data_IF_053843732811
#
_entry.id   IF_053843732811
#
_cell.length_a   1.000
_cell.length_b   1.000
_cell.length_c   1.000
_cell.angle_alpha   90.00
_cell.angle_beta   90.00
_cell.angle_gamma   90.00
#
_symmetry.space_group_name_H-M   'P 1'
#
loop_
_entity.id
_entity.type
_entity.pdbx_description
1 polymer ?
#
# COMPACT_ATOMS: atom_id res chain seq x y z
N UNK A 1 90.29 38.47 14.44
CA UNK A 1 90.62 37.60 13.66
C UNK A 1 89.70 36.64 14.91
N UNK A 2 88.81 36.29 13.97
CA UNK A 2 87.90 34.84 14.83
C UNK A 2 86.38 35.00 13.90
N UNK A 3 86.09 34.28 12.72
CA UNK A 3 85.46 33.27 11.99
C UNK A 3 84.31 32.43 12.98
N UNK A 4 82.99 33.26 12.57
CA UNK A 4 82.27 32.27 13.47
C UNK A 4 80.95 31.84 11.94
N UNK A 5 81.39 30.03 11.53
CA UNK A 5 80.74 29.66 10.63
C UNK A 5 79.64 29.55 11.07
N UNK A 6 78.12 29.87 10.44
CA UNK A 6 76.99 28.88 10.27
C UNK A 6 76.83 27.97 10.27
N UNK A 7 76.54 26.38 11.37
CA UNK A 7 76.48 25.61 10.78
C UNK A 7 75.32 25.08 10.53
N UNK A 8 74.78 24.70 9.51
CA UNK A 8 73.31 24.69 9.12
C UNK A 8 73.20 22.95 9.01
N UNK A 9 72.25 22.51 9.30
CA UNK A 9 72.30 20.90 9.69
C UNK A 9 71.24 20.26 8.95
N UNK A 10 71.93 19.33 7.75
CA UNK A 10 70.64 18.99 6.53
C UNK A 10 69.52 18.24 7.28
N UNK A 11 68.55 18.40 6.50
CA UNK A 11 66.98 17.86 6.96
C UNK A 11 67.02 16.71 6.29
N UNK A 12 66.52 15.49 6.51
CA UNK A 12 65.93 14.44 6.19
C UNK A 12 65.54 14.35 4.88
N UNK A 13 65.42 13.20 3.77
CA UNK A 13 64.76 13.39 2.52
C UNK A 13 63.44 12.45 3.27
N UNK A 14 62.56 12.74 2.24
CA UNK A 14 60.68 12.03 2.64
C UNK A 14 60.49 11.07 2.18
N UNK A 15 60.19 10.00 2.95
CA UNK A 15 59.93 8.60 3.00
C UNK A 15 59.13 8.33 1.29
N UNK A 16 59.81 7.13 0.72
CA UNK A 16 59.25 6.69 -0.70
C UNK A 16 58.16 6.20 -0.14
N UNK A 17 56.97 5.88 -1.02
CA UNK A 17 55.94 5.71 -0.85
C UNK A 17 56.23 3.94 -1.67
N UNK A 18 55.02 2.88 -1.14
CA UNK A 18 55.48 1.78 -1.56
C UNK A 18 54.62 1.69 -3.32
N UNK A 19 55.18 1.04 -4.00
CA UNK A 19 54.87 0.98 -5.76
C UNK A 19 53.92 -0.43 -5.29
N UNK A 20 52.45 -0.03 -5.71
CA UNK A 20 51.65 -1.16 -5.77
C UNK A 20 52.14 -1.87 -7.05
N UNK A 21 52.58 -3.74 -7.19
CA UNK A 21 51.90 -3.95 -8.29
C UNK A 21 51.16 -4.11 -9.36
N UNK A 22 51.13 -3.71 -10.68
CA UNK A 22 50.39 -4.09 -11.90
C UNK A 22 49.75 -5.59 -12.04
N UNK A 23 49.08 -6.15 -11.48
CA UNK A 23 48.85 -7.30 -12.33
C UNK A 23 48.17 -6.87 -13.79
N UNK A 24 49.01 -7.20 -14.65
CA UNK A 24 48.48 -7.68 -16.11
C UNK A 24 47.75 -8.92 -16.43
N UNK A 25 46.43 -9.37 -16.01
CA UNK A 25 45.99 -10.27 -16.46
C UNK A 25 44.97 -10.42 -17.66
N UNK A 26 45.36 -10.93 -19.01
CA UNK A 26 44.79 -11.06 -20.20
C UNK A 26 43.07 -11.61 -19.86
N UNK A 27 42.80 -9.95 -20.63
CA UNK A 27 41.46 -10.45 -20.59
C UNK A 27 40.55 -11.45 -21.57
N UNK A 28 40.32 -12.79 -20.63
CA UNK A 28 39.49 -13.75 -21.14
C UNK A 28 37.72 -13.40 -21.16
N UNK A 29 37.34 -12.62 -22.52
CA UNK A 29 36.10 -12.88 -22.50
C UNK A 29 35.23 -14.16 -21.96
N UNK A 30 34.12 -13.89 -20.73
CA UNK A 30 33.33 -14.57 -21.06
C UNK A 30 32.59 -14.68 -22.06
N UNK A 31 31.99 -15.73 -23.43
CA UNK A 31 31.15 -16.12 -24.31
C UNK A 31 29.81 -15.79 -23.91
N UNK A 32 29.04 -14.60 -24.10
CA UNK A 32 27.63 -14.37 -23.88
C UNK A 32 27.19 -15.33 -24.83
N UNK A 33 26.13 -16.18 -23.89
CA UNK A 33 25.24 -16.99 -24.58
C UNK A 33 23.41 -16.36 -24.30
N UNK A 34 23.08 -16.50 -25.57
CA UNK A 34 21.94 -15.28 -25.35
C UNK A 34 20.91 -16.63 -24.58
N UNK A 35 20.66 -16.16 -23.34
CA UNK A 35 19.35 -16.68 -22.98
C UNK A 35 18.10 -15.98 -23.67
N UNK A 36 17.08 -16.66 -24.18
CA UNK A 36 16.16 -15.87 -25.47
C UNK A 36 15.24 -15.63 -24.27
N UNK A 37 14.42 -14.50 -24.37
CA UNK A 37 12.82 -14.19 -23.44
C UNK A 37 12.36 -15.18 -23.43
N UNK A 38 11.38 -16.35 -22.62
CA UNK A 38 10.16 -16.73 -22.46
C UNK A 38 9.38 -15.38 -22.63
N UNK A 39 8.51 -16.12 -24.22
CA UNK A 39 7.49 -15.42 -24.12
C UNK A 39 5.86 -15.62 -23.42
N UNK A 40 5.59 -15.63 -22.13
CA UNK A 40 4.46 -15.35 -21.18
C UNK A 40 3.31 -15.26 -22.32
N UNK A 41 2.88 -16.35 -22.97
CA UNK A 41 1.48 -16.60 -23.67
C UNK A 41 0.54 -16.69 -22.89
N UNK A 42 -0.24 -16.60 -21.80
CA UNK A 42 -1.72 -16.76 -21.42
C UNK A 42 -2.58 -17.12 -22.20
N UNK A 43 -2.87 -18.65 -21.92
CA UNK A 43 -4.45 -19.30 -22.44
C UNK A 43 -4.44 -20.49 -22.65
N UNK A 44 -4.92 -21.16 -21.21
CA UNK A 44 -5.94 -22.49 -21.93
C UNK A 44 -6.67 -23.27 -20.03
N UNK A 45 -7.29 -22.66 -19.35
CA UNK A 45 -7.83 -23.79 -18.31
C UNK A 45 -7.41 -24.94 -19.05
N UNK A 46 -6.66 -25.97 -17.77
CA UNK A 46 -6.81 -27.51 -17.66
C UNK A 46 -7.22 -27.66 -15.91
N UNK A 47 -8.03 -27.96 -15.93
CA UNK A 47 -9.26 -28.63 -14.95
C UNK A 47 -8.04 -29.73 -14.36
N UNK A 48 -7.37 -29.95 -13.36
CA UNK A 48 -6.49 -30.95 -12.60
C UNK A 48 -8.03 -31.64 -11.69
N UNK A 49 -8.26 -32.74 -12.80
CA UNK A 49 -9.20 -33.99 -11.99
C UNK A 49 -8.08 -34.85 -10.90
N UNK A 50 -8.52 -35.22 -9.80
CA UNK A 50 -8.44 -36.61 -9.27
C UNK A 50 -6.92 -37.20 -9.26
N UNK A 51 -6.16 -36.72 -8.36
CA UNK A 51 -5.19 -38.25 -7.77
C UNK A 51 -5.97 -39.87 -7.73
N UNK A 52 -5.77 -40.72 -8.93
CA UNK A 52 -5.96 -41.56 -8.74
C UNK A 52 -4.90 -42.69 -8.42
N UNK A 53 -4.64 -43.36 -7.29
CA UNK A 53 -3.56 -44.17 -6.75
C UNK A 53 -3.31 -45.70 -7.68
N UNK A 54 -2.53 -45.74 -8.38
CA UNK A 54 -1.88 -46.77 -8.96
C UNK A 54 -0.44 -47.14 -8.37
N UNK A 55 -0.43 -48.45 -8.36
CA UNK A 55 0.75 -49.10 -7.70
C UNK A 55 1.87 -48.71 -8.65
N UNK A 56 3.25 -49.00 -7.37
CA UNK A 56 4.78 -49.48 -7.97
C UNK A 56 5.40 -48.56 -8.00
N UNK A 57 6.11 -47.64 -7.11
CA UNK A 57 7.71 -47.77 -6.94
C UNK A 57 8.28 -48.04 -5.43
N UNK A 58 9.42 -49.10 -5.81
CA UNK A 58 10.23 -49.28 -4.67
C UNK A 58 11.00 -48.47 -4.07
N UNK A 59 10.20 -46.90 -4.02
CA UNK A 59 10.97 -45.63 -3.04
C UNK A 59 10.31 -45.66 -1.89
N UNK A 60 11.10 -45.70 -0.76
CA UNK A 60 10.61 -45.41 0.58
C UNK A 60 10.40 -44.02 0.68
N UNK A 61 8.27 -43.94 0.56
CA UNK A 61 7.79 -42.74 1.08
C UNK A 61 8.38 -41.97 2.18
N UNK A 62 9.21 -40.75 2.01
CA UNK A 62 9.62 -39.90 3.16
C UNK A 62 8.61 -40.44 4.19
N UNK A 63 8.33 -40.21 5.26
CA UNK A 63 7.74 -40.45 6.22
C UNK A 63 6.53 -39.27 6.25
N UNK A 64 5.64 -39.13 5.46
CA UNK A 64 4.19 -38.70 5.26
C UNK A 64 3.70 -38.92 6.66
N UNK A 65 4.05 -38.50 7.62
CA UNK A 65 3.54 -38.46 8.94
C UNK A 65 2.28 -38.14 8.93
N UNK A 66 1.60 -39.39 9.13
CA UNK A 66 -0.01 -40.10 9.05
C UNK A 66 -0.59 -38.27 9.36
N UNK A 67 -0.79 -37.49 8.83
CA UNK A 67 -1.45 -36.14 9.58
C UNK A 67 -2.75 -36.34 9.86
N UNK A 68 -3.94 -35.94 10.90
CA UNK A 68 -5.26 -36.59 10.94
C UNK A 68 -5.71 -35.24 10.39
N UNK A 69 -5.02 -33.85 10.55
CA UNK A 69 -5.62 -32.51 10.20
C UNK A 69 -6.00 -33.12 8.20
N UNK A 70 -7.71 -32.69 7.89
CA UNK A 70 -8.31 -32.42 6.59
C UNK A 70 -7.03 -31.73 5.72
N UNK A 71 -6.43 -32.20 4.40
CA UNK A 71 -6.12 -31.58 3.86
C UNK A 71 -6.20 -29.61 3.91
N UNK A 72 -7.52 -29.83 3.09
CA UNK A 72 -7.87 -28.40 3.34
C UNK A 72 -7.82 -27.12 4.65
N UNK A 73 -7.40 -28.09 6.05
CA UNK A 73 -7.31 -27.32 6.88
C UNK A 73 -5.87 -27.24 7.03
N UNK A 74 -5.16 -27.75 6.28
CA UNK A 74 -3.56 -28.01 6.59
C UNK A 74 -3.01 -26.43 6.73
N UNK A 75 -2.36 -25.63 7.02
CA UNK A 75 -1.75 -24.51 7.14
C UNK A 75 -0.66 -24.13 5.67
N UNK A 76 -0.35 -24.83 5.06
CA UNK A 76 0.52 -25.12 4.00
C UNK A 76 -0.74 -25.42 2.67
N UNK A 77 -1.30 -25.75 2.69
CA UNK A 77 -2.77 -25.45 1.57
C UNK A 77 -3.60 -24.28 1.98
N UNK A 78 -3.88 -24.07 3.20
CA UNK A 78 -4.36 -22.77 3.34
C UNK A 78 -3.60 -21.76 2.66
N UNK A 79 -2.07 -21.41 2.79
CA UNK A 79 -1.29 -21.01 2.59
C UNK A 79 -0.85 -20.69 0.45
N UNK A 80 -0.99 -21.83 -0.14
CA UNK A 80 -1.32 -22.25 -1.44
C UNK A 80 -2.46 -21.52 -2.04
N UNK A 81 -3.52 -21.84 -1.38
CA UNK A 81 -5.25 -21.40 -2.03
C UNK A 81 -4.84 -19.65 -1.74
N UNK A 82 -4.65 -18.96 -0.48
CA UNK A 82 -4.22 -17.84 -0.60
C UNK A 82 -3.34 -17.14 -1.46
N UNK A 83 -1.98 -17.75 -1.82
CA UNK A 83 -1.53 -17.31 -2.89
C UNK A 83 -1.23 -17.13 -3.72
N UNK A 84 -2.38 -18.17 -4.70
CA UNK A 84 -3.09 -18.11 -5.88
C UNK A 84 -4.78 -16.78 -6.06
N UNK A 85 -5.27 -17.25 -4.85
CA UNK A 85 -6.61 -16.12 -4.80
C UNK A 85 -6.60 -14.90 -5.42
N UNK A 86 -7.37 -14.20 -5.59
CA UNK A 86 -7.39 -12.86 -5.81
C UNK A 86 -7.92 -12.00 -4.41
N UNK A 87 -7.10 -11.00 -3.98
CA UNK A 87 -6.62 -10.29 -4.70
C UNK A 87 -4.49 -10.43 -3.79
N UNK A 88 -4.90 -11.73 -3.25
CA UNK A 88 -3.77 -11.92 -2.13
C UNK A 88 -2.42 -11.95 -3.14
N UNK A 89 -2.72 -13.05 -4.54
CA UNK A 89 -1.91 -13.40 -5.46
C UNK A 89 -0.57 -11.97 -5.80
N UNK A 90 -1.50 -10.69 -5.59
CA UNK A 90 -0.68 -9.70 -6.21
C UNK A 90 0.64 -9.29 -5.57
N UNK A 91 0.43 -9.52 -4.14
CA UNK A 91 1.51 -9.23 -2.82
C UNK A 91 2.59 -10.24 -2.86
N UNK A 92 2.51 -11.89 -3.64
CA UNK A 92 3.55 -12.49 -4.35
C UNK A 92 4.38 -12.28 -5.05
N UNK A 93 3.77 -11.07 -6.01
CA UNK A 93 4.30 -10.67 -7.43
C UNK A 93 5.75 -9.93 -7.41
N UNK A 94 6.00 -9.66 -8.35
CA UNK A 94 7.36 -8.47 -8.60
C UNK A 94 7.30 -6.91 -8.00
N UNK A 95 8.36 -6.06 -7.43
CA UNK A 95 7.44 -5.49 -6.57
C UNK A 95 6.63 -4.38 -7.84
N UNK A 96 7.47 -4.18 -9.15
CA UNK A 96 7.03 -3.82 -10.31
C UNK A 96 5.50 -3.56 -10.57
N UNK A 97 5.61 -5.14 -10.73
CA UNK A 97 3.61 -5.08 -11.33
C UNK A 97 3.01 -5.17 -10.21
N UNK A 98 3.15 -5.57 -8.88
CA UNK A 98 2.41 -5.37 -8.01
C UNK A 98 2.11 -3.71 -7.47
N UNK A 99 2.76 -2.78 -7.51
CA UNK A 99 2.60 -1.44 -8.15
C UNK A 99 1.73 -0.55 -8.96
N UNK A 100 2.18 -1.66 -10.08
CA UNK A 100 1.17 -1.32 -11.00
C UNK A 100 -0.16 -1.44 -11.08
N UNK A 101 0.07 -2.67 -10.71
CA UNK A 101 -1.67 -3.05 -10.34
C UNK A 101 -2.76 -2.59 -9.30
N UNK A 102 -2.08 -1.89 -8.11
CA UNK A 102 -2.37 -0.90 -7.39
C UNK A 102 -2.78 0.09 -7.65
N UNK A 103 -1.42 0.84 -8.97
CA UNK A 103 -1.72 2.04 -9.52
C UNK A 103 -3.08 2.02 -9.83
N UNK A 104 -2.95 1.12 -11.11
CA UNK A 104 -3.94 0.93 -11.82
C UNK A 104 -5.80 0.88 -11.13
N UNK A 105 -5.94 0.24 -10.21
CA UNK A 105 -6.91 -0.24 -9.52
C UNK A 105 -7.09 1.34 -9.05
N UNK A 106 -6.45 1.81 -8.35
CA UNK A 106 -6.64 2.94 -7.33
C UNK A 106 -7.07 4.03 -8.49
N UNK A 107 -6.13 4.62 -9.99
CA UNK A 107 -6.57 5.46 -10.79
C UNK A 107 -7.73 5.03 -11.46
N UNK A 108 -8.01 3.98 -11.63
CA UNK A 108 -9.44 3.37 -12.44
C UNK A 108 -10.34 3.63 -11.86
N UNK A 109 -10.62 3.32 -10.19
CA UNK A 109 -11.61 3.98 -9.19
C UNK A 109 -11.39 5.62 -9.13
N UNK A 110 -10.23 6.21 -9.18
CA UNK A 110 -10.41 7.48 -8.95
C UNK A 110 -11.32 8.53 -10.25
N UNK A 111 -10.63 7.68 -11.41
CA UNK A 111 -11.34 7.99 -12.89
C UNK A 111 -12.88 8.16 -13.27
N UNK A 112 -13.44 6.54 -12.53
CA UNK A 112 -14.24 6.26 -13.18
C UNK A 112 -15.56 6.93 -11.84
N UNK A 113 -15.45 6.72 -10.59
CA UNK A 113 -15.95 6.94 -9.70
C UNK A 113 -15.49 7.90 -9.01
N UNK A 114 -14.43 8.24 -8.05
CA UNK A 114 -13.95 9.19 -7.86
C UNK A 114 -14.52 10.93 -8.34
N UNK A 115 -14.06 10.68 -10.05
CA UNK A 115 -14.39 12.19 -10.39
C UNK A 115 -15.80 12.16 -10.62
N UNK A 116 -16.55 11.37 -11.27
CA UNK A 116 -17.80 12.09 -11.58
C UNK A 116 -18.55 12.34 -10.00
N UNK A 117 -18.02 11.66 -8.88
CA UNK A 117 -18.62 12.06 -7.81
C UNK A 117 -18.50 13.63 -6.80
N UNK A 118 -17.36 13.37 -7.25
CA UNK A 118 -16.60 14.54 -7.01
C UNK A 118 -17.08 16.42 -7.92
N UNK A 119 -17.04 16.02 -9.20
CA UNK A 119 -17.78 16.52 -9.79
C UNK A 119 -18.94 17.00 -10.00
N UNK A 120 -19.86 16.03 -9.72
CA UNK A 120 -21.32 16.73 -9.13
C UNK A 120 -21.98 16.75 -7.78
N UNK A 121 -20.72 16.41 -7.15
CA UNK A 121 -20.70 16.93 -5.50
C UNK A 121 -20.41 17.79 -5.27
N UNK A 122 -19.90 19.09 -6.08
CA UNK A 122 -19.41 20.25 -6.15
C UNK A 122 -20.32 21.16 -6.47
N UNK A 123 -21.42 21.60 -5.37
CA UNK A 123 -22.14 22.85 -5.52
C UNK A 123 -21.12 24.18 -5.14
N UNK A 124 -20.79 24.51 -6.49
CA UNK A 124 -20.28 25.62 -6.52
C UNK A 124 -20.35 26.11 -7.61
N UNK A 125 -19.83 27.47 -8.25
CA UNK A 125 -19.01 27.68 -9.27
C UNK A 125 -17.44 27.10 -9.92
N UNK A 126 -17.30 26.84 -10.81
CA UNK A 126 -15.93 25.76 -11.48
C UNK A 126 -14.93 26.64 -11.32
N UNK A 127 -14.64 27.60 -10.28
CA UNK A 127 -13.55 28.57 -10.51
C UNK A 127 -11.96 27.30 -9.95
N UNK A 128 -12.22 26.39 -9.28
CA UNK A 128 -10.77 25.41 -8.70
C UNK A 128 -11.24 24.11 -9.71
N UNK A 129 -10.55 23.60 -10.33
CA UNK A 129 -10.69 22.22 -10.97
C UNK A 129 -9.52 21.14 -9.62
N UNK A 130 -8.74 21.52 -8.87
CA UNK A 130 -8.39 21.20 -8.35
C UNK A 130 -8.43 20.71 -7.06
N UNK A 131 -9.98 21.09 -6.43
CA UNK A 131 -10.43 20.25 -5.36
C UNK A 131 -10.99 19.17 -5.61
N UNK A 132 -11.64 19.29 -6.85
CA UNK A 132 -12.63 17.86 -7.33
C UNK A 132 -11.46 16.79 -7.38
N UNK A 133 -10.51 17.23 -8.39
CA UNK A 133 -9.53 16.32 -8.52
C UNK A 133 -8.80 15.65 -7.34
N UNK A 134 -8.66 16.46 -6.14
CA UNK A 134 -7.80 16.02 -4.96
C UNK A 134 -8.70 14.71 -4.36
N UNK A 135 -10.18 15.16 -4.49
CA UNK A 135 -11.16 14.68 -3.70
C UNK A 135 -11.22 13.29 -4.35
N UNK A 136 -11.07 13.14 -5.90
CA UNK A 136 -11.17 11.86 -6.51
C UNK A 136 -10.07 11.02 -6.34
N UNK A 137 -9.03 12.02 -6.31
CA UNK A 137 -7.37 10.81 -5.92
C UNK A 137 -7.29 10.30 -4.36
N UNK A 138 -8.19 10.68 -3.65
CA UNK A 138 -8.33 10.50 -2.30
C UNK A 138 -9.12 9.30 -1.74
N UNK A 139 -10.31 9.29 -2.95
CA UNK A 139 -10.96 8.35 -3.02
C UNK A 139 -10.38 7.09 -3.70
N UNK A 140 -9.67 7.31 -4.31
CA UNK A 140 -8.72 6.24 -5.03
C UNK A 140 -7.56 5.78 -4.11
N UNK A 141 -7.41 6.56 -3.47
CA UNK A 141 -6.21 6.29 -2.28
C UNK A 141 -7.22 4.88 -1.48
N UNK A 142 -7.88 5.75 -0.56
CA UNK A 142 -8.24 5.17 0.12
C UNK A 142 -9.66 3.54 -0.04
N UNK A 143 -9.46 3.16 -1.45
CA UNK A 143 -9.89 2.15 -1.81
C UNK A 143 -9.13 1.02 -1.89
N UNK A 144 -7.64 1.55 -2.31
CA UNK A 144 -6.22 1.29 -2.35
C UNK A 144 -5.47 0.78 -0.98
N UNK A 145 -5.93 1.25 -0.07
CA UNK A 145 -5.68 1.10 1.38
C UNK A 145 -6.62 -0.14 1.92
N UNK A 146 -7.98 0.20 1.59
CA UNK A 146 -8.56 -1.14 2.23
C UNK A 146 -8.19 -2.38 1.85
N UNK A 147 -7.94 -2.27 0.63
CA UNK A 147 -7.59 -3.81 -0.67
C UNK A 147 -6.66 -4.27 -0.01
N UNK A 148 -5.35 -3.12 0.41
CA UNK A 148 -4.45 -3.52 1.02
C UNK A 148 -4.47 -3.74 2.22
N UNK A 149 -5.21 -3.72 3.36
CA UNK A 149 -5.06 -3.86 4.51
C UNK A 149 -6.10 -5.03 4.43
N UNK A 150 -7.07 -5.45 3.57
CA UNK A 150 -7.52 -6.79 3.59
C UNK A 150 -6.33 -8.09 3.21
N UNK A 151 -5.57 -7.34 2.31
CA UNK A 151 -3.87 -8.34 1.93
C UNK A 151 -3.96 -8.92 3.19
N UNK A 152 -3.10 -7.71 3.84
CA UNK A 152 -2.22 -7.89 4.88
C UNK A 152 -2.91 -8.78 6.02
N UNK A 153 -4.11 -8.45 6.25
CA UNK A 153 -5.00 -9.05 7.08
C UNK A 153 -4.77 -10.77 6.48
N UNK A 154 -5.18 -11.35 5.43
CA UNK A 154 -5.01 -12.51 5.41
C UNK A 154 -3.52 -13.43 5.62
N UNK A 155 -2.68 -12.57 4.67
CA UNK A 155 -1.33 -13.16 5.03
C UNK A 155 -0.81 -12.92 6.48
N UNK A 156 -1.18 -12.14 7.14
CA UNK A 156 -1.16 -12.32 8.58
C UNK A 156 -1.64 -13.57 9.48
N UNK A 157 -2.68 -13.58 8.73
CA UNK A 157 -3.70 -15.00 9.96
C UNK A 157 -2.75 -16.32 9.02
N UNK A 158 -2.63 -16.19 8.19
CA UNK A 158 -1.98 -17.80 7.16
C UNK A 158 -0.61 -18.21 8.18
N UNK A 159 0.43 -16.73 8.26
CA UNK A 159 1.86 -16.62 8.69
C UNK A 159 1.63 -17.21 9.70
N UNK A 160 0.60 -16.40 10.74
CA UNK A 160 0.57 -17.19 12.28
C UNK A 160 0.28 -18.69 12.38
N UNK A 161 -0.68 -18.96 11.94
CA UNK A 161 -0.94 -20.24 11.63
C UNK A 161 0.20 -20.99 10.79
N UNK A 162 0.73 -20.88 10.25
CA UNK A 162 2.34 -21.99 10.02
C UNK A 162 3.17 -21.31 10.91
N UNK A 163 3.74 -20.49 11.79
CA UNK A 163 4.69 -20.18 13.04
C UNK A 163 4.00 -21.10 13.96
N UNK A 164 2.59 -21.66 14.23
CA UNK A 164 2.09 -21.97 15.43
C UNK A 164 2.62 -23.69 15.54
N UNK A 165 2.94 -24.20 16.38
CA UNK A 165 3.03 -25.25 16.80
C UNK A 165 1.73 -26.42 16.68
N UNK A 166 0.95 -25.55 17.15
CA UNK A 166 -0.89 -25.94 17.31
C UNK A 166 -2.10 -25.65 16.43
N UNK A 167 -2.30 -26.63 15.70
CA UNK A 167 -3.55 -25.98 14.48
C UNK A 167 -4.52 -26.72 14.95
N UNK A 168 -5.92 -26.24 14.96
CA UNK A 168 -7.08 -26.33 15.50
C UNK A 168 -7.79 -27.06 14.23
N UNK A 169 -8.26 -27.79 13.94
CA UNK A 169 -8.98 -28.70 13.20
C UNK A 169 -10.73 -29.44 13.49
N UNK A 170 -11.12 -29.33 12.39
CA UNK A 170 -12.37 -30.14 12.29
C UNK A 170 -12.41 -31.06 11.41
N UNK A 171 -13.27 -32.25 12.48
CA UNK A 171 -12.83 -33.33 11.28
C UNK A 171 -14.59 -33.99 11.08
N UNK A 172 -15.17 -33.14 12.02
CA UNK A 172 -16.51 -33.11 12.00
C UNK A 172 -17.60 -31.86 12.30
N UNK A 173 -18.61 -31.64 11.01
CA UNK A 173 -18.98 -30.82 10.94
C UNK A 173 -19.62 -30.31 12.13
N UNK A 174 -20.59 -31.12 13.85
CA UNK A 174 -21.49 -31.20 14.96
C UNK A 174 -20.46 -31.15 16.03
N UNK A 175 -19.04 -31.14 16.44
CA UNK A 175 -18.47 -31.38 17.45
C UNK A 175 -17.68 -30.38 17.53
N UNK A 176 -17.00 -29.77 19.10
CA UNK A 176 -15.93 -29.28 18.86
C UNK A 176 -14.70 -29.58 18.49
N UNK A 177 -14.08 -28.55 17.55
CA UNK A 177 -12.56 -29.09 16.96
C UNK A 177 -11.02 -29.12 17.66
N UNK A 178 -11.05 -30.23 17.29
CA UNK A 178 -9.36 -30.97 17.79
C UNK A 178 -8.35 -30.28 17.72
N UNK A 179 -7.16 -30.08 18.90
CA UNK A 179 -5.87 -29.25 18.20
C UNK A 179 -5.11 -30.66 18.06
N UNK A 180 -4.44 -30.27 17.49
CA UNK A 180 -2.69 -31.52 16.73
C UNK A 180 -1.51 -30.12 16.40
N UNK A 181 -0.93 -30.91 17.54
CA UNK A 181 0.60 -30.68 17.56
C UNK A 181 1.36 -30.98 16.59
N UNK A 182 2.00 -29.89 16.05
CA UNK A 182 2.61 -30.29 14.81
C UNK A 182 4.41 -30.94 15.10
N UNK A 183 4.50 -32.15 14.63
CA UNK A 183 5.72 -32.62 14.71
C UNK A 183 7.13 -31.84 14.42
N UNK A 184 8.08 -31.96 14.83
CA UNK A 184 9.37 -30.62 14.47
C UNK A 184 9.45 -31.05 13.27
N UNK A 185 9.78 -31.93 12.78
CA UNK A 185 9.71 -31.64 10.98
C UNK A 185 9.26 -30.73 10.54
N UNK A 186 7.68 -31.07 10.19
CA UNK A 186 6.63 -30.58 9.79
C UNK A 186 6.75 -28.79 10.07
N UNK A 187 6.72 -28.04 11.48
CA UNK A 187 7.22 -27.13 12.13
C UNK A 187 7.92 -26.53 11.73
N UNK A 188 9.58 -26.93 11.55
CA UNK A 188 10.45 -26.63 10.69
C UNK A 188 10.19 -26.17 9.53
N UNK A 189 9.82 -26.91 8.50
CA UNK A 189 9.27 -26.64 7.17
C UNK A 189 8.54 -25.51 6.86
N UNK A 190 7.20 -25.41 8.17
CA UNK A 190 6.56 -24.54 8.11
C UNK A 190 6.67 -22.86 8.47
N UNK A 191 8.10 -23.23 9.39
CA UNK A 191 8.75 -22.37 9.98
C UNK A 191 9.76 -21.32 8.43
N UNK A 192 10.53 -22.36 7.60
CA UNK A 192 11.43 -22.05 6.77
C UNK A 192 10.91 -21.39 5.54
N UNK A 193 8.91 -21.81 5.21
CA UNK A 193 8.44 -21.38 4.65
C UNK A 193 8.09 -20.41 4.37
N UNK A 194 7.78 -20.05 6.36
CA UNK A 194 7.09 -18.85 6.70
C UNK A 194 7.79 -17.74 6.85
N UNK A 195 9.71 -17.84 6.71
CA UNK A 195 10.15 -16.93 7.12
C UNK A 195 11.04 -16.45 5.58
N UNK A 196 11.01 -17.45 4.67
CA UNK A 196 11.26 -17.06 3.45
C UNK A 196 10.45 -16.23 2.26
N UNK A 197 9.04 -16.48 2.44
CA UNK A 197 8.19 -16.20 1.81
C UNK A 197 7.05 -14.88 2.10
N UNK A 198 6.48 -15.57 3.49
CA UNK A 198 5.56 -14.89 4.13
C UNK A 198 5.89 -13.57 4.67
N UNK A 199 7.19 -13.79 5.71
CA UNK A 199 7.89 -12.66 6.48
C UNK A 199 8.11 -10.90 5.22
N UNK A 200 8.86 -11.35 3.78
CA UNK A 200 9.09 -10.49 3.22
C UNK A 200 7.86 -9.93 2.94
N UNK A 201 6.64 -10.66 2.36
CA UNK A 201 5.45 -9.76 1.83
C UNK A 201 4.72 -9.33 2.94
N UNK A 202 4.66 -9.60 4.08
CA UNK A 202 4.20 -8.91 4.89
C UNK A 202 5.16 -7.39 5.33
N UNK A 203 6.16 -7.72 5.44
CA UNK A 203 7.02 -6.63 5.24
C UNK A 203 6.37 -5.34 4.38
N UNK A 204 6.32 -5.86 3.02
CA UNK A 204 6.46 -5.29 2.01
C UNK A 204 4.37 -4.37 2.16
N UNK A 205 3.51 -5.13 2.25
CA UNK A 205 2.30 -4.78 2.81
C UNK A 205 2.21 -3.83 4.00
N UNK A 206 3.09 -4.11 4.77
CA UNK A 206 3.49 -2.91 5.72
C UNK A 206 3.61 -1.67 5.59
N UNK A 207 4.80 -1.45 4.54
CA UNK A 207 5.58 -0.54 4.43
C UNK A 207 4.28 0.13 3.47
N UNK A 208 3.99 -0.47 2.49
CA UNK A 208 2.65 0.03 1.55
C UNK A 208 1.46 0.50 1.72
N UNK A 209 1.07 0.10 3.20
CA UNK A 209 0.25 0.75 4.24
C UNK A 209 0.23 1.81 4.90
N UNK A 210 1.83 2.04 5.10
CA UNK A 210 2.38 3.52 5.74
C UNK A 210 2.62 4.55 4.59
N UNK A 211 2.61 4.15 3.75
CA UNK A 211 3.18 4.87 2.33
C UNK A 211 1.83 5.68 2.02
N UNK A 212 0.36 4.84 1.85
CA UNK A 212 -0.65 4.94 1.04
C UNK A 212 -1.11 5.97 2.35
N UNK A 213 -1.21 5.33 3.40
CA UNK A 213 -0.86 6.36 4.74
C UNK A 213 -1.20 7.84 4.73
N UNK A 214 0.38 7.85 4.81
CA UNK A 214 0.76 9.48 4.62
C UNK A 214 0.23 10.03 2.99
N UNK A 215 0.67 9.33 2.03
CA UNK A 215 -0.21 9.74 0.53
C UNK A 215 -1.54 10.36 0.95
N UNK A 216 -2.27 9.85 1.63
CA UNK A 216 -4.11 10.09 1.84
C UNK A 216 -3.94 11.24 2.80
N UNK A 217 -2.88 11.49 3.62
CA UNK A 217 -2.67 12.84 5.00
C UNK A 217 -2.52 13.88 3.87
N UNK A 218 -1.49 13.79 2.95
CA UNK A 218 -1.19 14.63 1.67
C UNK A 218 -1.96 15.25 1.07
N UNK A 219 -3.04 14.43 0.32
CA UNK A 219 -3.96 14.55 0.03
C UNK A 219 -5.45 15.14 0.48
N UNK A 220 -5.67 14.54 1.85
CA UNK A 220 -6.89 15.21 2.72
C UNK A 220 -6.88 16.95 2.93
N UNK A 221 -5.33 16.99 3.42
CA UNK A 221 -4.68 18.35 4.92
C UNK A 221 -5.02 19.14 3.59
N UNK A 222 -4.43 19.19 2.47
CA UNK A 222 -5.14 20.86 1.70
C UNK A 222 -6.35 20.66 1.39
N UNK A 223 -7.33 19.82 0.93
CA UNK A 223 -8.66 19.73 0.91
C UNK A 223 -8.79 20.53 2.06
N UNK A 224 -8.89 20.12 3.47
CA UNK A 224 -9.38 20.90 4.60
C UNK A 224 -9.14 22.20 4.90
N UNK A 225 -7.81 22.25 4.23
CA UNK A 225 -7.87 24.08 4.02
C UNK A 225 -7.80 24.78 3.13
N UNK A 226 -8.42 24.39 2.07
CA UNK A 226 -9.12 24.84 0.65
C UNK A 226 -10.61 24.96 1.12
N UNK A 227 -11.24 24.18 1.74
CA UNK A 227 -12.96 24.06 2.63
C UNK A 227 -12.85 25.50 3.35
N UNK A 228 -11.76 25.18 4.55
CA UNK A 228 -11.62 26.30 5.72
C UNK A 228 -11.89 27.77 4.88
N UNK A 229 -10.89 27.84 3.98
CA UNK A 229 -10.92 29.48 3.03
C UNK A 229 -12.15 29.37 2.27
N UNK A 230 -12.66 28.71 2.00
CA UNK A 230 -13.78 28.82 0.92
C UNK A 230 -15.15 28.94 2.01
N UNK A 231 -15.12 28.44 2.96
CA UNK A 231 -16.49 28.40 4.15
C UNK A 231 -16.34 29.82 4.39
N UNK A 232 -15.44 30.23 5.05
CA UNK A 232 -15.07 32.16 5.46
C UNK A 232 -15.44 33.15 4.66
N UNK A 233 -15.31 32.65 2.99
CA UNK A 233 -15.99 33.82 2.16
C UNK A 233 -17.35 33.58 1.71
N UNK A 234 -18.00 32.36 2.18
CA UNK A 234 -19.22 31.76 1.88
C UNK A 234 -19.82 32.36 3.28
N UNK A 235 -19.26 32.03 4.60
CA UNK A 235 -20.25 32.97 5.42
C UNK A 235 -20.39 34.69 5.51
N UNK A 236 -19.14 35.43 5.23
CA UNK A 236 -19.12 36.66 4.22
C UNK A 236 -20.06 36.86 3.06
N UNK A 237 -20.43 36.63 2.10
CA UNK A 237 -20.94 36.12 1.08
C UNK A 237 -21.96 35.81 1.48
N UNK A 238 -22.32 34.66 2.33
CA UNK A 238 -23.76 34.91 3.03
C UNK A 238 -24.31 35.80 3.69
N UNK A 239 -23.48 36.03 4.96
CA UNK A 239 -24.03 37.59 5.60
C UNK A 239 -24.39 38.75 4.63
N UNK A 240 -23.49 38.82 3.53
CA UNK A 240 -24.07 40.05 2.82
C UNK A 240 -25.29 39.98 1.66
N UNK A 241 -24.92 38.13 1.16
CA UNK A 241 -26.45 37.61 0.53
C UNK A 241 -27.44 37.44 1.24
N UNK A 242 -27.49 37.79 2.49
CA UNK A 242 -28.76 38.02 3.20
C UNK A 242 -29.31 39.41 3.34
N UNK A 243 -28.19 40.09 3.18
CA UNK A 243 -28.66 41.96 2.82
C UNK A 243 -28.79 41.98 1.61
N UNK A 244 -28.79 41.03 0.86
CA UNK A 244 -29.03 41.17 -0.68
C UNK A 244 -30.94 40.37 -0.45
N UNK A 245 -32.07 41.00 -0.60
CA UNK A 245 -33.09 40.70 -0.66
C UNK A 245 -32.89 38.60 -1.36
N UNK A 246 -33.63 37.98 0.05
CA UNK A 246 -33.85 37.19 -1.27
C UNK A 246 -35.63 36.76 -1.52
N UNK A 247 -36.14 36.20 -2.79
CA UNK A 247 -37.19 36.47 -3.15
C UNK A 247 -38.13 36.05 -1.96
N UNK A 248 -39.54 36.69 -1.46
CA UNK A 248 -40.34 36.12 -0.80
C UNK A 248 -39.87 35.81 0.99
N UNK A 249 -38.58 36.78 1.01
CA UNK A 249 -38.47 36.51 2.42
C UNK A 249 -38.13 38.52 2.72
N UNK A 250 -39.18 38.03 3.91
CA UNK A 250 -39.68 40.15 4.23
C UNK A 250 -38.69 40.30 4.74
N UNK A 251 -37.88 41.57 4.27
CA UNK A 251 -36.81 41.90 5.38
C UNK A 251 -37.14 43.52 5.37
N UNK A 252 -36.55 44.12 6.71
CA UNK A 252 -36.82 45.25 7.19
C UNK A 252 -36.05 46.55 6.30
N UNK A 253 -34.93 46.20 6.14
CA UNK A 253 -34.31 47.30 5.51
C UNK A 253 -34.62 47.43 4.02
N UNK A 254 -34.99 46.46 3.70
CA UNK A 254 -35.51 46.41 2.07
C UNK A 254 -36.63 47.13 2.58
N UNK A 255 -37.67 46.52 3.11
CA UNK A 255 -39.13 47.67 3.20
C UNK A 255 -39.41 48.83 3.95
N UNK A 256 -38.02 49.19 4.42
CA UNK A 256 -37.82 50.97 4.50
C UNK A 256 -37.21 51.76 3.26
N UNK A 257 -36.89 50.86 2.48
CA UNK A 257 -36.66 51.91 1.32
C UNK A 257 -38.01 51.94 -0.12
N UNK A 258 -38.96 50.99 0.17
CA UNK A 258 -39.92 51.04 -0.40
C UNK A 258 -41.34 52.24 0.06
N UNK A 259 -41.29 51.98 1.59
CA UNK A 259 -42.20 52.64 2.34
C UNK A 259 -41.64 53.22 3.33
N UNK A 260 -41.00 54.93 3.27
CA UNK A 260 -40.17 55.39 4.47
C UNK A 260 -41.12 56.23 5.63
N UNK A 261 -42.26 56.02 5.14
CA UNK A 261 -43.42 56.76 5.84
C UNK A 261 -43.60 55.87 7.18
N UNK A 262 -43.83 54.41 6.72
CA UNK A 262 -44.70 53.48 7.79
C UNK A 262 -43.47 53.48 9.11
N UNK A 263 -42.52 53.47 8.73
CA UNK A 263 -41.32 53.81 9.79
C UNK A 263 -40.94 54.89 10.19
N UNK A 264 -41.13 56.40 10.09
CA UNK A 264 -41.15 56.77 10.78
C UNK A 264 -41.49 57.74 12.04
N UNK A 265 -42.13 56.25 12.96
CA UNK A 265 -42.38 56.48 14.34
C UNK A 265 -42.00 55.76 15.06
N UNK A 266 -40.69 56.78 15.41
CA UNK A 266 -40.69 56.73 16.94
C UNK A 266 -39.10 57.80 16.74
N UNK A 267 -38.94 58.83 17.59
CA UNK A 267 -37.79 59.86 17.94
C UNK A 267 -37.44 59.07 19.06
N UNK A 268 -35.93 57.82 18.86
CA UNK A 268 -34.96 57.63 20.21
C UNK A 268 -35.02 58.81 21.54
N UNK A 269 -35.85 58.45 22.11
CA UNK A 269 -35.40 59.10 23.64
C UNK A 269 -34.71 58.51 24.33
N UNK A 270 -33.88 58.34 24.31
CA UNK A 270 -32.80 58.54 25.46
C UNK A 270 -31.69 57.76 25.19
#
# INVERSE_FOLDING_TARGET
MATTLLHLSPKSPPASAPSFPVLNSPFSRPRFLPLRPIKTNNSNTKTISSYKSGNGSNTPPLPETECPVPPEQQPINEYQSLSTSFPFSWASVDVVEYCSRLFATGASFALFVGLPVAWFGSAGPISDPVRPVLASVSSGILLVTVAVLRMYLGWAYVGNRLLSATVEYEETGWYDGQIWVKTAEVLARDRLLGSFSVKPVLIRLKYTLVTLAVSLLVCVLPLINVDQGGQDSSYMTSKEARVQAIPGVYDDDSARSFEPDAFCGEPDLS
#
